data_IF_110066973979
#
_entry.id   IF_110066973979
#
_cell.length_a   1.000
_cell.length_b   1.000
_cell.length_c   1.000
_cell.angle_alpha   90.00
_cell.angle_beta   90.00
_cell.angle_gamma   90.00
#
_symmetry.space_group_name_H-M   'P 1'
#
loop_
_entity.id
_entity.type
_entity.pdbx_description
1 polymer ?
#
# COMPACT_ATOMS: atom_id res chain seq x y z
N UNK A 1 34.98 -4.63 -24.71
CA UNK A 1 35.47 -4.26 -23.57
C UNK A 1 34.76 -4.65 -22.45
N UNK A 2 34.99 -5.11 -21.63
CA UNK A 2 34.09 -5.36 -20.09
C UNK A 2 34.76 -4.75 -19.56
N UNK A 3 33.89 -3.58 -18.60
CA UNK A 3 34.51 -2.45 -16.98
C UNK A 3 34.95 -3.69 -16.63
N UNK A 4 36.31 -3.15 -16.03
CA UNK A 4 37.35 -3.67 -15.13
C UNK A 4 36.30 -3.23 -13.85
N UNK A 5 35.97 -4.19 -13.51
CA UNK A 5 35.06 -4.11 -12.26
C UNK A 5 36.43 -4.19 -10.94
N UNK A 6 36.47 -3.10 -10.38
CA UNK A 6 37.38 -3.06 -9.25
C UNK A 6 36.89 -2.92 -7.87
N UNK A 7 37.40 -4.16 -6.97
CA UNK A 7 37.38 -4.21 -5.47
C UNK A 7 37.09 -2.86 -4.81
N UNK A 8 35.62 -3.00 -4.33
CA UNK A 8 35.33 -1.28 -3.12
C UNK A 8 35.50 -0.32 -3.97
N UNK A 9 34.37 -0.17 -5.10
CA UNK A 9 34.11 0.95 -5.88
C UNK A 9 33.28 2.09 -4.60
N UNK A 10 32.33 1.37 -3.92
CA UNK A 10 31.58 2.42 -2.88
C UNK A 10 32.58 2.78 -1.89
N UNK A 11 33.54 1.94 -1.54
CA UNK A 11 34.55 3.05 -0.56
C UNK A 11 35.37 4.00 -1.44
N UNK A 12 35.77 3.98 -2.60
CA UNK A 12 36.42 5.24 -3.38
C UNK A 12 35.07 6.15 -3.62
N UNK A 13 33.69 5.72 -3.90
CA UNK A 13 33.01 7.09 -3.95
C UNK A 13 32.57 7.89 -2.90
N UNK A 14 32.24 7.40 -1.70
CA UNK A 14 31.99 7.61 -0.47
C UNK A 14 33.19 8.74 0.23
N UNK A 15 34.81 7.91 -0.29
CA UNK A 15 35.27 9.03 0.35
C UNK A 15 35.63 10.04 -0.43
N UNK A 16 35.32 10.07 -2.18
CA UNK A 16 34.93 11.36 -2.94
C UNK A 16 33.97 11.83 -2.42
N UNK A 17 32.72 11.78 -2.15
CA UNK A 17 31.79 12.29 -1.90
C UNK A 17 32.01 13.54 -0.31
N UNK A 18 32.57 12.28 0.98
CA UNK A 18 33.02 12.75 2.36
C UNK A 18 34.24 14.55 1.57
N UNK A 19 34.94 14.19 1.29
CA UNK A 19 35.98 15.08 0.54
C UNK A 19 35.40 16.48 0.26
N UNK A 20 34.69 16.35 -0.63
CA UNK A 20 33.79 17.26 -1.68
C UNK A 20 32.36 18.03 -0.64
N UNK A 21 31.74 17.12 0.24
CA UNK A 21 31.16 17.67 1.39
C UNK A 21 31.71 18.49 2.44
N UNK A 22 32.93 18.52 2.34
CA UNK A 22 33.82 18.65 3.72
C UNK A 22 34.12 20.31 2.77
N UNK A 23 34.44 19.98 1.60
CA UNK A 23 35.32 21.07 0.79
C UNK A 23 33.78 22.31 0.42
N UNK A 24 32.66 21.81 0.96
CA UNK A 24 31.87 22.34 0.40
C UNK A 24 30.85 22.65 -0.89
N UNK A 25 31.13 21.92 -1.66
CA UNK A 25 30.70 21.14 -3.07
C UNK A 25 29.88 19.97 -3.06
N UNK A 26 28.74 20.80 -2.74
CA UNK A 26 27.64 19.80 -2.35
C UNK A 26 26.87 19.47 -3.15
N UNK A 27 26.78 19.77 -4.42
CA UNK A 27 26.41 19.11 -5.84
C UNK A 27 27.40 18.25 -6.36
N UNK A 28 28.53 17.89 -5.83
CA UNK A 28 29.96 16.97 -6.26
C UNK A 28 29.40 15.80 -5.36
N UNK A 29 29.88 16.26 -3.91
CA UNK A 29 29.48 14.99 -3.14
C UNK A 29 28.11 14.81 -3.14
N UNK A 30 26.65 15.18 -3.34
CA UNK A 30 25.53 14.27 -4.09
C UNK A 30 25.65 13.57 -4.93
N UNK A 31 26.62 13.73 -6.17
CA UNK A 31 26.96 12.75 -6.73
C UNK A 31 27.79 11.89 -6.77
N UNK A 32 28.45 12.19 -5.85
CA UNK A 32 29.64 10.85 -5.74
C UNK A 32 28.94 9.68 -4.33
N UNK A 33 27.96 10.72 -3.29
CA UNK A 33 27.01 9.74 -2.60
C UNK A 33 26.05 8.93 -3.61
N UNK A 34 26.00 9.42 -4.85
CA UNK A 34 24.77 8.72 -5.28
C UNK A 34 25.34 7.52 -6.41
N UNK A 35 26.49 7.74 -6.47
CA UNK A 35 27.41 6.68 -7.01
C UNK A 35 27.57 5.58 -6.16
N UNK A 36 28.41 5.83 -4.80
CA UNK A 36 28.54 5.18 -3.85
C UNK A 36 27.01 3.85 -3.57
N UNK A 37 26.41 4.90 -3.50
CA UNK A 37 24.55 3.96 -3.64
C UNK A 37 24.31 3.10 -4.68
N UNK A 38 24.99 3.15 -5.46
CA UNK A 38 24.44 2.63 -6.93
C UNK A 38 25.46 1.20 -6.48
N UNK A 39 26.51 1.34 -5.97
CA UNK A 39 27.08 -0.04 -5.61
C UNK A 39 27.06 -0.76 -4.95
N UNK A 40 26.41 0.40 -3.39
CA UNK A 40 25.90 -0.36 -2.12
C UNK A 40 24.86 0.13 -1.72
N UNK A 41 23.47 0.04 -1.80
CA UNK A 41 22.58 0.53 -1.27
C UNK A 41 22.29 0.73 -0.21
N UNK A 42 22.60 1.73 0.85
CA UNK A 42 22.01 1.70 2.41
C UNK A 42 20.75 2.30 2.95
N UNK A 43 20.35 2.00 3.73
CA UNK A 43 19.16 3.16 4.58
C UNK A 43 20.05 4.81 4.68
N UNK A 44 20.83 4.04 4.95
CA UNK A 44 21.56 5.40 5.91
C UNK A 44 22.49 6.22 4.68
N UNK A 45 22.54 6.05 3.30
CA UNK A 45 23.27 6.45 2.25
C UNK A 45 22.04 7.42 1.70
N UNK A 46 20.95 6.36 1.81
CA UNK A 46 19.20 6.72 0.74
C UNK A 46 18.96 7.74 1.85
N UNK A 47 19.01 7.89 2.97
CA UNK A 47 18.76 8.97 4.03
C UNK A 47 19.54 10.27 3.44
N UNK A 48 20.72 10.10 3.26
CA UNK A 48 21.96 11.48 3.43
C UNK A 48 21.62 12.05 1.47
N UNK A 49 21.37 10.82 0.82
CA UNK A 49 21.06 11.37 -0.92
C UNK A 49 19.58 12.46 -0.76
N UNK A 50 18.49 12.07 -0.07
CA UNK A 50 17.46 12.03 -0.10
C UNK A 50 17.77 13.53 0.47
N UNK A 51 17.90 14.04 1.64
CA UNK A 51 18.08 15.22 2.63
C UNK A 51 19.18 15.99 1.80
N UNK A 52 20.33 15.50 1.13
CA UNK A 52 21.04 16.45 0.47
C UNK A 52 20.25 16.92 -0.89
N UNK A 53 19.53 16.39 -1.38
CA UNK A 53 18.52 16.61 -2.47
C UNK A 53 17.82 18.02 -2.19
N UNK A 54 17.12 17.33 -1.16
CA UNK A 54 15.80 18.00 -0.61
C UNK A 54 16.35 19.54 -0.03
N UNK A 55 17.94 19.42 0.62
CA UNK A 55 18.16 20.99 0.68
C UNK A 55 18.68 21.43 -0.47
N UNK A 56 18.76 20.96 -1.87
CA UNK A 56 18.86 21.48 -2.98
C UNK A 56 18.19 22.17 -3.90
N UNK A 57 16.80 21.63 -2.94
CA UNK A 57 15.65 22.31 -3.80
C UNK A 57 15.47 20.79 -5.00
N UNK A 58 16.12 19.93 -5.11
CA UNK A 58 15.75 18.96 -6.05
C UNK A 58 14.74 17.78 -5.71
N UNK A 59 13.35 18.44 -5.07
CA UNK A 59 12.38 17.50 -5.09
C UNK A 59 12.50 16.40 -5.72
N UNK A 60 12.02 16.49 -6.83
CA UNK A 60 11.64 14.67 -7.55
C UNK A 60 13.12 13.78 -7.66
N UNK A 61 14.18 14.37 -6.93
CA UNK A 61 15.54 13.48 -6.79
C UNK A 61 15.03 12.92 -5.16
N UNK A 62 14.84 13.81 -4.35
CA UNK A 62 14.57 13.11 -2.78
C UNK A 62 13.31 12.39 -2.48
N UNK A 63 12.05 12.44 -3.84
CA UNK A 63 11.37 12.09 -3.40
C UNK A 63 11.33 10.19 -4.14
N UNK A 64 12.45 10.00 -5.21
CA UNK A 64 12.65 9.34 -5.85
C UNK A 64 13.65 8.32 -4.61
N UNK A 65 14.42 8.95 -4.02
CA UNK A 65 15.48 7.72 -3.40
C UNK A 65 14.44 7.65 -1.70
N UNK A 66 13.74 8.57 -1.24
CA UNK A 66 12.86 8.17 -0.11
C UNK A 66 12.00 7.20 -0.37
N UNK A 67 10.86 6.96 -1.63
CA UNK A 67 10.50 6.05 -1.96
C UNK A 67 10.89 5.00 -2.11
N UNK A 68 12.53 5.01 -2.48
CA UNK A 68 12.82 3.64 -2.95
C UNK A 68 13.26 2.23 -1.61
N UNK A 69 13.17 3.29 -0.20
CA UNK A 69 13.23 2.64 1.56
C UNK A 69 12.01 3.12 2.21
N UNK A 70 11.15 3.39 1.85
CA UNK A 70 10.31 4.24 3.03
C UNK A 70 9.87 3.81 4.29
N UNK A 71 10.40 2.18 4.64
CA UNK A 71 10.25 1.64 5.93
C UNK A 71 11.35 2.05 6.82
N UNK A 72 12.28 2.22 5.84
CA UNK A 72 13.79 3.00 6.68
C UNK A 72 13.24 4.27 7.81
N UNK A 73 12.48 4.96 7.12
CA UNK A 73 12.53 5.88 7.28
C UNK A 73 11.25 5.92 8.55
N UNK A 74 10.41 5.13 9.06
CA UNK A 74 10.01 4.69 10.23
C UNK A 74 11.02 4.58 11.68
N UNK A 75 12.26 4.71 11.68
CA UNK A 75 13.31 4.32 12.67
C UNK A 75 13.46 5.04 13.57
N UNK A 76 13.50 6.63 13.29
CA UNK A 76 13.59 7.53 13.93
C UNK A 76 12.72 8.82 13.66
N UNK A 77 12.55 9.75 14.67
CA UNK A 77 12.11 10.94 14.20
C UNK A 77 12.56 11.91 13.21
N UNK A 78 14.01 11.83 12.84
CA UNK A 78 14.92 12.64 12.30
C UNK A 78 14.33 12.23 10.93
N UNK A 79 14.46 10.89 10.41
CA UNK A 79 14.18 10.31 9.01
C UNK A 79 12.69 10.51 9.22
N UNK A 80 11.63 9.98 10.21
CA UNK A 80 10.10 10.66 9.50
C UNK A 80 9.81 12.06 9.58
N UNK A 81 10.57 12.85 10.40
CA UNK A 81 10.29 14.39 9.49
C UNK A 81 11.06 14.55 7.87
N UNK A 82 11.81 14.63 7.93
CA UNK A 82 12.62 14.20 6.61
C UNK A 82 11.75 13.62 5.48
N UNK A 83 11.05 12.13 5.56
CA UNK A 83 9.89 11.46 5.00
C UNK A 83 9.06 12.35 4.72
N UNK A 84 7.92 12.84 5.23
CA UNK A 84 6.90 13.95 5.43
C UNK A 84 7.07 15.18 4.64
N UNK A 85 8.29 15.41 5.04
CA UNK A 85 8.65 17.07 4.34
C UNK A 85 9.18 16.77 2.86
N UNK A 86 10.08 15.58 2.24
CA UNK A 86 9.82 15.27 1.00
C UNK A 86 8.32 14.89 0.44
N UNK A 87 7.57 14.40 1.08
CA UNK A 87 6.09 13.88 0.59
C UNK A 87 5.44 15.07 0.05
N UNK A 88 5.73 15.98 1.28
CA UNK A 88 4.65 17.41 1.11
C UNK A 88 5.31 18.33 -0.07
N UNK A 89 6.58 18.36 -0.20
CA UNK A 89 6.92 19.18 -0.92
C UNK A 89 6.67 18.62 -2.31
N UNK A 90 6.62 17.35 -2.88
CA UNK A 90 5.98 16.43 -3.46
C UNK A 90 4.73 16.67 -4.00
N UNK A 91 3.89 17.28 -2.73
CA UNK A 91 2.20 17.30 -2.96
C UNK A 91 1.90 15.69 -2.99
N UNK A 92 2.47 14.82 -2.30
CA UNK A 92 1.93 13.57 -2.25
C UNK A 92 1.24 13.54 -0.51
N UNK A 93 0.15 13.99 -0.29
CA UNK A 93 -0.64 14.39 0.92
C UNK A 93 -1.27 13.38 1.41
N UNK A 94 -1.61 11.73 0.31
CA UNK A 94 -2.14 10.84 0.69
C UNK A 94 -0.66 10.22 1.46
N UNK A 95 0.19 10.06 0.63
CA UNK A 95 1.24 9.01 1.31
C UNK A 95 1.66 10.02 2.49
N UNK A 96 2.15 10.85 2.32
CA UNK A 96 2.29 11.68 3.84
C UNK A 96 1.56 11.04 5.17
N UNK A 97 -0.01 11.02 4.86
CA UNK A 97 -0.87 10.52 5.86
C UNK A 97 -0.75 9.14 6.26
N UNK A 98 -0.74 8.82 5.06
CA UNK A 98 -0.40 7.04 4.93
C UNK A 98 1.20 6.87 5.96
N UNK A 99 2.40 7.52 5.71
CA UNK A 99 3.05 7.53 6.53
C UNK A 99 3.36 7.82 8.19
N UNK A 100 2.76 8.75 8.06
CA UNK A 100 1.86 9.11 9.78
C UNK A 100 1.46 8.53 10.49
N UNK A 101 0.09 8.23 9.52
CA UNK A 101 -0.57 6.67 10.38
C UNK A 101 0.74 5.74 10.62
N UNK A 102 1.56 4.98 9.95
CA UNK A 102 2.07 3.78 10.21
C UNK A 102 2.96 4.33 11.02
N UNK A 103 3.64 5.56 11.18
CA UNK A 103 4.62 5.81 12.08
C UNK A 103 4.09 6.05 13.96
N UNK A 104 2.83 6.76 13.90
CA UNK A 104 2.02 6.59 14.95
C UNK A 104 1.64 4.91 15.16
N UNK A 105 1.06 4.09 14.61
CA UNK A 105 0.94 2.35 14.85
C UNK A 105 2.45 1.97 15.14
N UNK A 106 3.54 2.20 14.73
CA UNK A 106 4.65 1.98 15.35
C UNK A 106 5.02 2.52 16.58
N UNK A 107 3.97 3.63 17.75
CA UNK A 107 4.75 4.25 18.43
C UNK A 107 6.00 5.15 18.10
N UNK A 108 6.11 5.32 17.14
CA UNK A 108 7.46 6.19 16.81
C UNK A 108 7.34 7.99 17.38
N UNK A 109 5.89 8.26 17.39
CA UNK A 109 5.55 9.40 17.62
C UNK A 109 4.76 9.35 18.88
N UNK A 110 5.01 10.37 19.27
CA UNK A 110 3.73 11.34 20.41
C UNK A 110 2.59 11.72 19.79
N UNK A 111 1.89 12.04 20.80
CA UNK A 111 0.52 12.35 19.91
C UNK A 111 0.46 14.22 19.95
N UNK A 112 1.71 14.30 20.61
CA UNK A 112 1.64 16.33 19.93
C UNK A 112 2.63 16.70 18.72
N UNK A 113 3.37 15.80 17.98
CA UNK A 113 4.53 15.45 16.97
C UNK A 113 3.21 14.91 15.72
N UNK A 114 2.64 14.13 16.19
CA UNK A 114 1.63 13.74 14.83
C UNK A 114 0.54 14.88 14.55
N UNK A 115 -0.15 15.37 15.67
CA UNK A 115 -1.25 16.46 15.54
C UNK A 115 -0.58 17.62 14.85
N UNK A 116 1.18 17.95 15.35
CA UNK A 116 1.68 19.19 14.49
C UNK A 116 2.14 18.81 12.91
N UNK A 117 2.29 17.37 12.46
CA UNK A 117 2.57 17.09 10.93
C UNK A 117 0.61 16.74 10.29
N UNK A 118 -0.22 16.45 11.57
CA UNK A 118 -1.01 16.66 10.74
C UNK A 118 -1.77 17.94 10.34
N UNK A 119 -1.70 18.73 11.31
CA UNK A 119 -1.95 20.49 10.97
C UNK A 119 -0.82 21.13 9.77
N UNK A 120 0.26 20.69 9.97
CA UNK A 120 1.24 20.71 8.33
C UNK A 120 0.42 20.37 6.96
N UNK A 121 -0.10 18.77 7.11
CA UNK A 121 -0.50 18.17 5.92
C UNK A 121 -1.54 18.86 5.19
N UNK A 122 -2.42 19.21 6.39
CA UNK A 122 -3.82 19.89 6.48
C UNK A 122 -4.08 21.15 5.80
N UNK A 123 -3.35 21.93 6.35
CA UNK A 123 -2.86 23.20 5.78
C UNK A 123 -2.57 23.59 4.39
N UNK A 124 -1.17 22.71 3.70
CA UNK A 124 -0.74 22.64 2.49
C UNK A 124 -1.87 21.34 1.73
N UNK A 125 -2.69 20.93 2.07
CA UNK A 125 -3.46 20.11 1.27
C UNK A 125 -4.53 21.43 0.69
N UNK A 126 -5.13 21.91 1.70
CA UNK A 126 -6.19 23.07 1.94
C UNK A 126 -5.31 24.01 1.02
N UNK A 127 -4.32 24.37 0.68
CA UNK A 127 -3.93 25.28 0.05
C UNK A 127 -3.58 24.72 -1.54
N UNK A 128 -3.12 23.59 -1.37
CA UNK A 128 -2.90 22.96 -2.45
C UNK A 128 -4.24 22.47 -3.52
N UNK A 129 -5.12 22.36 -2.89
CA UNK A 129 -6.45 22.23 -3.44
C UNK A 129 -7.44 22.98 -3.65
N UNK A 130 -6.91 24.64 -3.23
CA UNK A 130 -7.68 26.04 -3.98
C UNK A 130 -6.81 25.72 -5.37
N UNK A 131 -5.94 25.90 -5.25
CA UNK A 131 -4.69 26.10 -6.74
C UNK A 131 -5.28 25.03 -7.88
N UNK A 132 -5.79 24.00 -7.19
CA UNK A 132 -5.98 22.60 -8.19
C UNK A 132 -7.28 22.41 -8.31
N UNK A 133 -7.98 23.29 -8.04
CA UNK A 133 -9.96 22.87 -8.13
C UNK A 133 -10.24 22.43 -9.10
N UNK A 134 -9.83 22.95 -10.56
CA UNK A 134 -10.10 22.13 -11.57
C UNK A 134 -10.06 20.70 -11.79
N UNK A 135 -8.53 20.92 -11.59
CA UNK A 135 -8.10 18.98 -11.93
C UNK A 135 -8.37 18.39 -10.84
N UNK A 136 -9.05 18.35 -9.90
CA UNK A 136 -9.62 17.71 -8.76
C UNK A 136 -10.96 17.47 -9.06
N UNK A 137 -12.10 18.68 -9.46
CA UNK A 137 -13.31 18.35 -10.41
C UNK A 137 -13.14 17.22 -11.67
N UNK A 138 -11.85 17.72 -12.30
CA UNK A 138 -12.12 16.66 -13.58
C UNK A 138 -12.36 15.66 -12.87
N UNK A 139 -11.10 15.37 -12.38
CA UNK A 139 -10.70 13.62 -11.40
C UNK A 139 -12.01 13.32 -11.01
N UNK A 140 -13.32 13.80 -10.13
CA UNK A 140 -14.26 13.39 -9.52
C UNK A 140 -15.11 13.37 -10.57
N UNK A 141 -15.32 13.57 -11.41
CA UNK A 141 -16.18 13.96 -12.84
C UNK A 141 -15.85 12.52 -13.21
N UNK A 142 -14.72 12.10 -13.37
CA UNK A 142 -14.31 10.61 -14.30
C UNK A 142 -14.91 9.09 -13.31
N UNK A 143 -14.38 9.61 -11.59
CA UNK A 143 -14.51 8.70 -11.04
C UNK A 143 -15.88 8.79 -10.88
N UNK A 144 -16.83 9.08 -11.17
CA UNK A 144 -18.20 9.31 -10.93
C UNK A 144 -18.77 8.31 -12.18
N UNK A 145 -18.06 7.78 -13.37
CA UNK A 145 -18.42 6.65 -14.31
C UNK A 145 -17.89 5.60 -13.63
N UNK A 146 -17.57 5.34 -12.67
CA UNK A 146 -16.90 3.79 -12.02
C UNK A 146 -18.79 3.13 -12.13
N UNK A 147 -19.43 3.43 -12.04
CA UNK A 147 -20.54 2.32 -11.96
C UNK A 147 -21.30 1.78 -13.43
N UNK A 148 -20.85 3.05 -14.01
CA UNK A 148 -20.95 3.12 -15.59
C UNK A 148 -20.00 1.67 -16.59
N UNK A 149 -19.00 1.41 -15.92
CA UNK A 149 -17.49 0.32 -16.22
C UNK A 149 -17.57 -0.95 -15.95
N UNK A 150 -16.71 -1.50 -16.38
CA UNK A 150 -16.62 -3.09 -15.77
C UNK A 150 -15.77 -3.12 -15.41
N UNK A 151 -14.93 -4.24 -14.39
CA UNK A 151 -14.74 -4.22 -12.98
C UNK A 151 -13.19 -4.26 -13.39
N UNK A 152 -12.67 -4.50 -14.31
CA UNK A 152 -11.19 -3.73 -14.85
C UNK A 152 -10.73 -2.23 -15.21
N UNK A 153 -11.78 -1.64 -15.82
CA UNK A 153 -11.75 -0.66 -15.92
C UNK A 153 -12.03 0.13 -14.59
N UNK A 154 -12.50 -0.17 -13.97
CA UNK A 154 -13.15 0.19 -12.22
C UNK A 154 -11.79 0.23 -11.78
N UNK A 155 -11.19 -0.73 -11.70
CA UNK A 155 -10.34 -1.04 -10.62
C UNK A 155 -9.03 -0.13 -11.02
N UNK A 156 -8.90 0.03 -12.17
CA UNK A 156 -7.55 0.81 -12.96
C UNK A 156 -7.89 2.60 -12.46
N UNK A 157 -9.29 2.87 -12.87
CA UNK A 157 -9.41 4.10 -12.57
C UNK A 157 -9.51 4.61 -10.82
N UNK A 158 -10.18 3.57 -10.17
CA UNK A 158 -10.71 3.62 -8.73
C UNK A 158 -8.54 4.27 -8.32
N UNK A 159 -7.93 3.91 -8.27
CA UNK A 159 -6.03 4.07 -8.10
C UNK A 159 -5.81 5.44 -7.72
N UNK A 160 -6.78 6.29 -8.95
CA UNK A 160 -6.68 7.76 -8.93
C UNK A 160 -7.39 8.16 -7.99
N UNK A 161 -7.86 7.79 -6.69
CA UNK A 161 -8.84 8.39 -5.75
C UNK A 161 -7.48 9.31 -5.02
N UNK A 162 -6.60 8.07 -4.84
CA UNK A 162 -5.42 8.81 -3.73
C UNK A 162 -5.19 10.17 -4.14
N UNK A 163 -5.44 10.95 -5.14
CA UNK A 163 -4.79 11.84 -5.82
C UNK A 163 -6.03 12.86 -5.48
N UNK A 164 -6.97 12.66 -5.02
CA UNK A 164 -8.16 13.33 -4.37
C UNK A 164 -7.94 14.04 -2.81
N UNK A 165 -8.04 15.45 -2.54
CA UNK A 165 -7.98 15.76 -1.13
C UNK A 165 -8.70 14.47 0.38
N UNK A 166 -7.74 14.11 1.37
CA UNK A 166 -8.02 12.96 1.97
C UNK A 166 -9.79 13.72 2.09
N UNK A 167 -10.67 14.34 2.54
CA UNK A 167 -12.16 14.87 2.58
C UNK A 167 -12.87 14.68 1.82
N UNK A 168 -12.62 14.61 0.10
CA UNK A 168 -13.36 13.85 -1.07
C UNK A 168 -12.48 12.60 -0.92
N UNK A 169 -11.46 11.69 -0.64
CA UNK A 169 -11.36 10.64 -1.32
C UNK A 169 -12.47 10.14 0.04
N UNK A 170 -12.62 10.42 1.38
CA UNK A 170 -13.49 9.72 2.48
C UNK A 170 -14.53 9.62 2.05
N UNK A 171 -15.31 11.09 1.16
CA UNK A 171 -16.48 11.11 0.89
C UNK A 171 -16.79 10.04 -0.29
N UNK A 172 -16.24 10.56 -1.16
CA UNK A 172 -16.08 9.04 -2.34
C UNK A 172 -16.04 7.57 -2.22
N UNK A 173 -15.39 7.46 -1.01
CA UNK A 173 -15.46 6.02 -0.94
C UNK A 173 -16.49 5.37 0.15
N UNK A 174 -17.05 6.15 1.03
CA UNK A 174 -18.35 5.97 1.64
C UNK A 174 -19.39 5.65 0.58
N UNK A 175 -19.31 6.73 -0.03
CA UNK A 175 -20.19 6.37 -1.08
C UNK A 175 -20.27 4.87 -2.12
N UNK A 176 -19.26 4.63 -2.74
CA UNK A 176 -19.21 3.86 -3.89
C UNK A 176 -18.46 2.32 -2.47
N UNK A 177 -18.20 2.12 -1.32
CA UNK A 177 -18.43 0.73 -0.84
C UNK A 177 -19.45 0.21 -0.19
N UNK A 178 -20.66 0.97 -0.89
CA UNK A 178 -21.65 0.53 -0.28
C UNK A 178 -22.67 0.45 -1.98
N UNK A 179 -22.08 0.67 -3.09
CA UNK A 179 -23.10 0.91 -4.34
C UNK A 179 -22.74 -0.79 -4.93
N UNK A 180 -23.76 -1.34 -5.30
CA UNK A 180 -23.74 -2.37 -6.41
C UNK A 180 -23.01 -2.53 -7.03
N UNK A 181 -22.60 -1.80 -8.11
CA UNK A 181 -22.58 -1.78 -9.31
C UNK A 181 -20.88 -1.53 -9.39
N UNK A 182 -19.65 -1.28 -8.08
CA UNK A 182 -18.87 -1.31 -7.90
C UNK A 182 -18.44 -2.46 -7.39
N UNK A 183 -17.48 -2.73 -8.34
CA UNK A 183 -17.02 -4.11 -8.20
C UNK A 183 -16.13 -4.57 -6.57
N UNK A 184 -15.92 -6.02 -6.09
CA UNK A 184 -16.07 -6.12 -5.09
C UNK A 184 -14.41 -5.41 -4.71
N UNK A 185 -13.41 -5.93 -5.75
CA UNK A 185 -12.09 -5.34 -5.18
C UNK A 185 -11.66 -3.85 -5.52
N UNK A 186 -12.86 -3.27 -5.58
CA UNK A 186 -12.98 -2.08 -6.03
C UNK A 186 -13.19 -1.22 -4.50
N UNK A 187 -14.13 -2.19 -3.94
CA UNK A 187 -14.80 -1.42 -2.51
C UNK A 187 -13.99 -1.85 -1.59
N UNK A 188 -12.91 -3.04 -1.76
CA UNK A 188 -11.68 -3.74 -0.78
C UNK A 188 -11.11 -2.45 -1.10
N UNK A 189 -10.34 -1.78 -2.55
CA UNK A 189 -9.30 -0.91 -2.43
C UNK A 189 -9.56 0.37 -1.91
N UNK A 190 -11.14 1.20 -2.09
CA UNK A 190 -11.54 1.79 -1.29
C UNK A 190 -11.13 2.15 0.26
N UNK A 191 -11.93 0.77 0.97
CA UNK A 191 -11.79 0.74 2.40
C UNK A 191 -9.97 0.43 2.78
N UNK A 192 -9.58 -0.01 2.16
CA UNK A 192 -7.90 -0.01 1.63
C UNK A 192 -7.54 1.29 2.28
N UNK A 193 -8.05 2.29 1.27
CA UNK A 193 -7.60 3.41 0.71
C UNK A 193 -7.78 4.38 2.27
N UNK A 194 -9.47 4.58 2.69
CA UNK A 194 -9.57 5.07 4.32
C UNK A 194 -9.10 4.56 5.24
N UNK A 195 -8.70 3.30 5.31
CA UNK A 195 -7.96 2.84 6.71
C UNK A 195 -6.53 3.10 6.61
N UNK A 196 -5.54 3.29 5.22
CA UNK A 196 -4.34 3.83 5.29
C UNK A 196 -4.12 5.01 5.95
N UNK A 197 -4.80 6.22 5.54
CA UNK A 197 -5.06 7.30 6.29
C UNK A 197 -5.59 7.78 7.59
N UNK A 198 -5.78 6.34 8.06
CA UNK A 198 -6.17 6.63 9.68
C UNK A 198 -7.70 6.73 10.18
N UNK A 199 -8.35 6.66 8.89
CA UNK A 199 -9.78 6.78 9.30
C UNK A 199 -10.39 5.90 10.15
N UNK A 200 -10.73 5.91 11.72
CA UNK A 200 -11.48 5.29 12.24
C UNK A 200 -13.11 5.25 12.82
N UNK A 201 -13.65 5.96 12.31
CA UNK A 201 -14.95 6.31 12.21
C UNK A 201 -15.36 5.19 11.11
N UNK A 202 -16.81 4.63 12.21
CA UNK A 202 -17.29 3.41 11.19
C UNK A 202 -18.00 3.77 10.13
N UNK A 203 -18.10 2.93 9.27
CA UNK A 203 -18.17 3.33 7.53
C UNK A 203 -18.93 1.70 7.35
N UNK A 204 -19.86 2.06 6.32
CA UNK A 204 -21.27 1.16 5.90
C UNK A 204 -20.30 0.31 4.31
N UNK A 205 -20.07 -1.14 4.48
CA UNK A 205 -19.62 -2.14 3.90
C UNK A 205 -20.49 -2.88 2.77
N UNK A 206 -20.63 -3.06 1.55
CA UNK A 206 -21.39 -3.54 1.06
C UNK A 206 -20.05 -4.98 1.05
N UNK A 207 -20.84 -6.38 1.27
CA UNK A 207 -19.78 -7.25 1.47
C UNK A 207 -20.39 -8.32 -0.35
N UNK A 208 -19.38 -8.74 -0.27
CA UNK A 208 -19.79 -10.05 -1.31
C UNK A 208 -20.92 -10.85 -1.39
N UNK A 209 -21.38 -11.22 -0.08
CA UNK A 209 -22.58 -11.65 -0.07
C UNK A 209 -24.17 -10.85 0.02
N UNK A 210 -23.90 -9.65 -0.60
CA UNK A 210 -24.90 -8.78 -0.83
C UNK A 210 -25.34 -7.79 0.56
N UNK A 211 -24.74 -8.67 1.16
CA UNK A 211 -25.17 -7.59 3.20
C UNK A 211 -24.17 -6.26 3.49
N UNK A 212 -25.13 -5.38 4.19
CA UNK A 212 -24.15 -4.24 4.29
C UNK A 212 -23.85 -4.13 6.11
N UNK A 213 -22.64 -4.12 5.91
CA UNK A 213 -22.31 -4.13 7.56
C UNK A 213 -21.32 -2.93 7.61
N UNK A 214 -21.10 -2.48 9.46
CA UNK A 214 -20.70 -1.11 9.85
C UNK A 214 -19.21 -1.98 10.08
N UNK A 215 -18.33 -1.41 9.90
CA UNK A 215 -16.91 -1.46 10.05
C UNK A 215 -15.86 -0.14 10.07
N UNK A 216 -14.80 -0.82 11.17
CA UNK A 216 -14.26 0.46 11.05
C UNK A 216 -12.34 0.29 10.29
N UNK A 217 -12.25 1.48 9.62
CA UNK A 217 -11.31 1.25 8.36
C UNK A 217 -9.84 0.94 9.40
N UNK A 218 -9.38 1.79 10.35
CA UNK A 218 -8.07 1.98 10.77
C UNK A 218 -7.95 0.50 12.21
N UNK A 219 -9.11 0.03 12.23
CA UNK A 219 -9.14 -0.96 13.26
C UNK A 219 -9.37 -2.68 12.92
N UNK A 220 -11.05 -2.56 11.90
CA UNK A 220 -10.99 -3.59 10.74
C UNK A 220 -9.96 -4.06 9.82
N UNK A 221 -8.92 -2.88 9.47
CA UNK A 221 -8.17 -3.23 7.89
C UNK A 221 -6.80 -3.90 8.52
N UNK A 222 -6.43 -4.51 7.14
CA UNK A 222 -5.43 -5.80 7.31
C UNK A 222 -5.20 -6.98 8.23
N UNK A 223 -6.21 -7.91 8.33
CA UNK A 223 -5.75 -9.01 9.03
C UNK A 223 -5.66 -10.07 8.31
N UNK A 224 -4.30 -10.30 7.80
CA UNK A 224 -3.88 -11.42 7.29
C UNK A 224 -3.50 -13.05 8.13
N UNK A 225 -3.99 -12.79 9.41
CA UNK A 225 -4.13 -14.11 10.35
C UNK A 225 -4.66 -15.54 9.12
N UNK A 226 -5.90 -15.18 8.85
CA UNK A 226 -6.24 -16.35 8.25
C UNK A 226 -5.59 -16.69 7.05
N UNK A 227 -5.27 -15.73 5.87
CA UNK A 227 -4.22 -15.97 5.17
C UNK A 227 -3.32 -17.24 5.33
N UNK A 228 -2.25 -16.42 6.15
CA UNK A 228 -1.09 -17.00 6.64
C UNK A 228 -1.23 -18.51 7.15
N UNK A 229 -2.47 -18.99 7.70
CA UNK A 229 -2.64 -20.38 8.55
C UNK A 229 -2.99 -21.03 7.45
N UNK A 230 -3.87 -20.63 6.43
CA UNK A 230 -4.15 -21.52 5.24
C UNK A 230 -2.85 -21.43 4.21
N UNK A 231 -2.29 -20.78 4.12
CA UNK A 231 -0.59 -20.87 3.48
C UNK A 231 -0.32 -21.93 4.07
N UNK A 232 0.23 -21.96 5.13
CA UNK A 232 0.64 -22.81 6.00
C UNK A 232 0.47 -24.45 5.89
N UNK A 233 -0.94 -24.37 6.17
CA UNK A 233 -1.28 -25.33 6.40
C UNK A 233 -0.74 -26.17 4.86
N UNK A 234 -1.79 -25.35 3.44
CA UNK A 234 -0.98 -25.76 2.59
C UNK A 234 0.48 -26.45 2.02
N UNK A 235 1.23 -25.46 2.40
CA UNK A 235 2.86 -25.43 2.58
C UNK A 235 3.33 -27.13 3.12
N UNK A 236 2.66 -27.06 4.45
CA UNK A 236 2.56 -28.49 5.21
C UNK A 236 2.32 -29.86 4.26
N UNK A 237 1.39 -29.82 3.50
CA UNK A 237 0.49 -30.49 3.11
C UNK A 237 1.01 -31.41 1.57
N UNK A 238 1.88 -30.27 1.08
CA UNK A 238 2.38 -29.94 -0.65
C UNK A 238 3.51 -29.64 -1.33
N UNK A 239 4.16 -29.64 -0.18
CA UNK A 239 5.30 -28.62 -0.36
C UNK A 239 6.65 -29.52 -0.66
N UNK A 240 6.27 -30.96 -0.16
CA UNK A 240 7.26 -32.34 -1.12
C UNK A 240 6.54 -32.73 -2.26
N UNK A 241 5.67 -32.72 -2.16
CA UNK A 241 4.23 -33.79 -2.93
C UNK A 241 4.02 -33.19 -3.83
N UNK A 242 3.41 -31.84 -4.33
CA UNK A 242 3.40 -31.31 -5.36
C UNK A 242 3.22 -29.62 -5.40
N UNK A 243 5.01 -29.39 -5.55
CA UNK A 243 5.04 -27.90 -5.45
C UNK A 243 4.49 -26.83 -6.80
N UNK A 244 4.40 -27.32 -7.70
CA UNK A 244 3.34 -26.48 -8.91
C UNK A 244 2.25 -26.40 -8.45
N UNK A 245 1.23 -27.01 -7.55
CA UNK A 245 0.04 -26.81 -7.16
C UNK A 245 0.08 -26.10 -5.96
N UNK A 246 0.82 -26.01 -5.27
CA UNK A 246 1.39 -25.23 -4.06
C UNK A 246 1.38 -23.79 -4.64
N UNK A 247 1.96 -24.02 -5.10
CA UNK A 247 2.51 -22.72 -6.10
C UNK A 247 0.47 -21.63 -6.90
N UNK A 248 0.24 -22.38 -7.05
CA UNK A 248 -0.89 -22.36 -7.94
C UNK A 248 -1.88 -22.10 -6.99
N UNK A 249 -2.22 -23.11 -6.07
CA UNK A 249 -3.08 -22.55 -4.49
C UNK A 249 -2.91 -21.53 -3.84
N UNK A 250 -1.74 -20.86 -3.60
CA UNK A 250 -1.20 -19.50 -3.12
C UNK A 250 -1.51 -18.64 -3.76
N UNK A 251 -1.47 -18.67 -5.05
CA UNK A 251 -1.90 -16.94 -5.60
C UNK A 251 -3.87 -17.21 -5.79
N UNK A 252 -4.16 -18.52 -5.89
CA UNK A 252 -5.83 -18.50 -5.33
C UNK A 252 -6.19 -17.90 -4.05
N UNK A 253 -5.39 -18.19 -3.07
CA UNK A 253 -5.78 -17.87 -1.69
C UNK A 253 -5.64 -16.70 -2.02
N UNK A 254 -4.21 -15.96 -2.29
CA UNK A 254 -4.16 -13.91 -2.20
C UNK A 254 -5.53 -13.59 -2.82
N UNK A 255 -6.05 -14.19 -3.90
CA UNK A 255 -7.33 -13.85 -4.85
C UNK A 255 -8.25 -13.57 -3.78
N UNK A 256 -8.16 -15.06 -3.59
CA UNK A 256 -9.89 -15.41 -2.83
C UNK A 256 -9.83 -14.09 -1.63
N UNK A 257 -8.64 -14.15 -0.71
CA UNK A 257 -8.43 -13.08 0.54
C UNK A 257 -8.71 -11.87 0.07
N UNK A 258 -8.54 -11.17 -1.13
CA UNK A 258 -8.53 -9.75 -1.52
C UNK A 258 -9.87 -9.50 -1.86
N UNK A 259 -10.72 -10.64 -2.48
CA UNK A 259 -12.12 -10.91 -2.24
C UNK A 259 -13.14 -10.35 -1.14
N UNK A 260 -12.23 -10.87 0.04
CA UNK A 260 -12.66 -10.84 1.49
C UNK A 260 -12.88 -10.10 1.93
N UNK A 261 -12.03 -8.78 2.17
CA UNK A 261 -11.24 -7.88 2.72
C UNK A 261 -12.59 -7.08 2.51
N UNK A 262 -12.56 -6.24 3.89
CA UNK A 262 -11.73 -6.25 5.10
C UNK A 262 -12.44 -7.52 6.61
N UNK A 263 -12.98 -8.54 5.64
CA UNK A 263 -14.32 -9.42 6.53
C UNK A 263 -13.43 -10.77 6.59
N UNK A 264 -12.34 -10.77 6.21
CA UNK A 264 -11.61 -12.35 6.35
C UNK A 264 -12.03 -13.08 7.74
N UNK A 265 -11.48 -12.24 8.82
CA UNK A 265 -11.84 -12.70 10.18
C UNK A 265 -13.20 -13.41 10.53
N UNK A 266 -14.40 -12.65 9.31
CA UNK A 266 -15.57 -13.54 9.63
C UNK A 266 -15.51 -15.21 9.29
N UNK A 267 -14.59 -15.40 8.59
CA UNK A 267 -14.39 -16.37 7.96
C UNK A 267 -13.10 -17.55 8.63
N UNK A 268 -12.92 -17.09 9.65
CA UNK A 268 -11.72 -17.75 10.69
C UNK A 268 -11.84 -19.88 10.61
N UNK A 269 -11.50 -19.93 9.82
CA UNK A 269 -11.99 -21.46 9.59
C UNK A 269 -10.90 -22.31 8.70
N UNK A 270 -9.34 -22.29 8.98
CA UNK A 270 -8.59 -22.41 7.90
C UNK A 270 -8.17 -23.74 7.74
N UNK A 271 -8.81 -24.73 8.47
CA UNK A 271 -8.53 -26.44 7.95
C UNK A 271 -10.38 -26.34 6.86
N UNK A 272 -11.11 -25.61 7.19
CA UNK A 272 -11.81 -25.77 6.08
C UNK A 272 -11.64 -25.28 4.74
N UNK A 273 -11.01 -24.23 4.60
CA UNK A 273 -10.74 -23.21 3.11
C UNK A 273 -9.44 -24.34 2.84
N UNK A 274 -8.74 -25.12 3.71
CA UNK A 274 -7.65 -26.26 3.05
C UNK A 274 -8.20 -27.11 2.08
N UNK A 275 -9.04 -27.81 3.06
CA UNK A 275 -9.74 -28.98 2.78
C UNK A 275 -10.79 -29.01 1.19
N UNK A 276 -11.07 -27.51 1.24
CA UNK A 276 -12.02 -26.74 -0.27
C UNK A 276 -10.94 -26.84 -1.13
N UNK A 277 -9.98 -26.17 -1.21
CA UNK A 277 -9.06 -26.33 -2.13
C UNK A 277 -8.18 -27.21 -2.59
N UNK A 278 -7.99 -27.98 -1.86
CA UNK A 278 -7.81 -29.96 -1.98
C UNK A 278 -8.62 -30.51 -2.81
N UNK A 279 -9.46 -30.32 -1.84
CA UNK A 279 -10.88 -31.63 -2.87
C UNK A 279 -11.16 -31.36 -4.22
N UNK A 280 -10.70 -29.82 -4.93
CA UNK A 280 -10.87 -29.64 -6.53
C UNK A 280 -9.80 -30.26 -7.11
N UNK A 281 -8.76 -30.99 -6.75
CA UNK A 281 -7.89 -31.47 -7.29
C UNK A 281 -7.67 -33.12 -6.81
N UNK A 282 -8.12 -33.62 -5.74
CA UNK A 282 -8.57 -35.22 -5.36
C UNK A 282 -9.59 -35.57 -5.28
N UNK A 283 -9.85 -36.78 -4.79
CA UNK A 283 -11.29 -36.92 -4.11
C UNK A 283 -11.22 -36.56 -3.07
N UNK A 284 -12.36 -35.91 -2.68
CA UNK A 284 -12.04 -35.85 -0.47
C UNK A 284 -13.06 -36.60 -0.25
N UNK A 285 -12.39 -37.29 0.94
CA UNK A 285 -13.20 -38.47 1.49
C UNK A 285 -13.97 -37.25 2.74
N UNK A 286 -13.93 -36.44 3.33
CA UNK A 286 -14.16 -35.32 4.41
C UNK A 286 -15.89 -34.38 3.59
N UNK A 287 -16.78 -34.26 4.72
CA UNK A 287 -17.60 -33.35 4.11
C UNK A 287 -16.36 -32.20 4.52
N UNK A 288 -17.01 -31.12 3.09
CA UNK A 288 -17.16 -29.72 3.06
C UNK A 288 -17.57 -29.12 4.40
N UNK A 289 -17.13 -27.90 4.22
CA UNK A 289 -17.87 -26.51 5.21
C UNK A 289 -18.91 -26.00 4.22
N UNK A 290 -20.11 -25.96 4.08
CA UNK A 290 -21.09 -25.38 3.51
C UNK A 290 -21.09 -23.59 3.47
N UNK A 291 -20.47 -22.84 4.41
CA UNK A 291 -20.05 -21.82 4.67
C UNK A 291 -19.37 -21.07 3.57
N UNK A 292 -18.01 -22.04 3.56
CA UNK A 292 -16.74 -21.86 2.77
C UNK A 292 -16.98 -22.17 1.38
N UNK A 293 -17.89 -23.18 1.27
CA UNK A 293 -18.24 -23.70 -0.12
C UNK A 293 -18.81 -22.75 -0.47
N UNK A 294 -20.06 -22.09 -0.52
CA UNK A 294 -20.78 -20.70 -0.44
C UNK A 294 -20.30 -19.72 -0.73
N UNK A 295 -19.04 -19.40 0.04
CA UNK A 295 -18.37 -17.90 -0.29
C UNK A 295 -17.27 -18.37 -1.12
N UNK A 296 -16.73 -19.39 -1.38
CA UNK A 296 -15.58 -19.65 -2.40
C UNK A 296 -16.25 -19.89 -3.31
N UNK A 297 -17.57 -20.36 -3.96
CA UNK A 297 -18.43 -20.05 -5.47
C UNK A 297 -18.53 -18.68 -5.55
N UNK A 298 -19.29 -17.64 -4.67
CA UNK A 298 -19.46 -16.61 -4.83
C UNK A 298 -17.97 -15.93 -5.47
N UNK A 299 -17.09 -16.39 -4.88
CA UNK A 299 -16.01 -15.53 -5.52
C UNK A 299 -15.66 -15.68 -7.03
N UNK A 300 -16.06 -17.31 -7.09
CA UNK A 300 -15.58 -17.66 -8.08
C UNK A 300 -16.21 -17.38 -9.07
N UNK A 301 -17.39 -16.94 -9.42
CA UNK A 301 -18.60 -16.20 -10.03
C UNK A 301 -17.80 -14.60 -10.30
N UNK A 302 -17.69 -14.19 -9.46
CA UNK A 302 -17.40 -12.38 -9.59
C UNK A 302 -15.91 -12.22 -10.23
N UNK A 303 -15.19 -13.66 -10.41
CA UNK A 303 -13.75 -13.05 -10.95
C UNK A 303 -14.34 -13.67 -12.77
N UNK A 304 -15.18 -13.74 -12.93
CA UNK A 304 -15.33 -14.09 -14.39
C UNK A 304 -15.77 -12.37 -14.71
N UNK A 305 -16.56 -11.56 -14.11
CA UNK A 305 -16.42 -10.52 -14.65
C UNK A 305 -14.93 -9.89 -14.70
N UNK A 306 -13.75 -10.08 -14.23
CA UNK A 306 -12.35 -9.11 -14.45
C UNK A 306 -11.87 -10.14 -15.66
N UNK A 307 -12.69 -11.09 -16.48
CA UNK A 307 -12.14 -11.71 -18.01
C UNK A 307 -12.46 -10.72 -19.20
#
# INVERSE_FOLDING_TARGET
MNPIDFPNNDQYYLTLAEKAFSAGNYLEALENYKQAYKEKPTAKLNFLIASMALEQGEFSEALLFADEMPDSYLETLDTIDLFLQIQLYAQKFYEAREFLWRAQKMKQLTEEQRDIWLTRIDDQERFYQHQQQAVFKQLEDELNLLPTMNALEQLTLVRRIRQLPVDRLQTLSKLYMIDRRIAPLVRSYLFESVARVGVSESVRYLTIQDEIVELSPAYSGFDDTLQKRIEKYLSEELEDENPILLASLMEQVKLEMAFLYPLQSSFMKPDAWVSSYLSEYSECSKPLDEVIESVRMKIKQLMFDYH
#
